data_IF_322784106214
#
_entry.id   IF_322784106214
#
_cell.length_a   1.000
_cell.length_b   1.000
_cell.length_c   1.000
_cell.angle_alpha   90.00
_cell.angle_beta   90.00
_cell.angle_gamma   90.00
#
_symmetry.space_group_name_H-M   'P 1'
#
loop_
_entity.id
_entity.type
_entity.pdbx_description
1 polymer ?
#
# COMPACT_ATOMS: atom_id res chain seq x y z
N UNK A 1 5.96 -4.74 13.16
CA UNK A 1 5.33 -3.99 12.76
C UNK A 1 5.78 -3.53 11.47
N UNK A 2 5.48 -3.52 9.93
CA UNK A 2 5.27 -3.40 8.80
C UNK A 2 5.43 -1.71 8.72
N UNK A 3 6.53 -1.14 7.90
CA UNK A 3 6.99 -0.04 8.37
C UNK A 3 5.54 0.84 7.07
N UNK A 4 5.23 2.38 7.52
CA UNK A 4 4.04 2.88 6.77
C UNK A 4 4.94 4.53 6.56
N UNK A 5 4.58 5.01 5.54
CA UNK A 5 4.65 6.18 5.41
C UNK A 5 3.13 7.15 5.37
N UNK A 6 3.59 7.75 6.20
CA UNK A 6 1.80 9.00 6.40
C UNK A 6 2.12 10.48 5.52
N UNK A 7 1.32 10.19 4.53
CA UNK A 7 1.02 12.07 4.32
C UNK A 7 0.48 12.46 4.79
N UNK A 8 -0.59 11.99 5.84
CA UNK A 8 -1.58 12.55 7.08
C UNK A 8 -2.96 12.29 6.76
N UNK A 9 -3.25 13.40 7.05
CA UNK A 9 -5.30 13.63 7.31
C UNK A 9 -5.68 12.68 8.63
N UNK A 10 -6.92 12.44 8.40
CA UNK A 10 -7.90 11.73 9.26
C UNK A 10 -9.18 11.03 8.74
N UNK A 11 -10.00 10.34 8.83
CA UNK A 11 -11.21 10.37 8.28
C UNK A 11 -10.70 8.27 7.19
N UNK A 12 -11.64 8.17 6.34
CA UNK A 12 -10.92 6.96 5.56
C UNK A 12 -10.10 6.99 4.30
N UNK A 13 -9.50 5.83 5.10
CA UNK A 13 -8.29 4.66 4.66
C UNK A 13 -8.37 5.27 3.03
N UNK A 14 -7.37 5.71 2.72
CA UNK A 14 -6.40 5.88 1.23
C UNK A 14 -5.18 5.16 1.91
N UNK A 15 -4.46 3.61 1.00
CA UNK A 15 -3.14 3.11 0.49
C UNK A 15 -2.99 3.30 -0.07
N UNK A 16 -1.56 4.28 -0.95
CA UNK A 16 -1.01 4.08 -1.91
C UNK A 16 0.07 2.47 -1.58
N UNK A 17 0.05 2.11 -2.61
CA UNK A 17 1.13 0.88 -3.60
C UNK A 17 1.77 1.46 -4.61
N UNK A 18 3.08 2.26 -4.42
CA UNK A 18 4.13 2.77 -5.75
C UNK A 18 4.68 2.23 -6.56
N UNK A 19 5.16 2.43 -7.64
CA UNK A 19 5.75 1.72 -8.08
C UNK A 19 7.23 1.38 -8.09
N UNK A 20 7.30 0.26 -8.91
CA UNK A 20 8.84 0.13 -8.76
C UNK A 20 9.66 1.36 -8.72
N UNK A 21 10.64 1.29 -7.84
CA UNK A 21 11.81 2.44 -7.78
C UNK A 21 11.33 4.00 -7.78
N UNK A 22 10.11 4.21 -7.17
CA UNK A 22 9.69 5.45 -6.61
C UNK A 22 9.25 5.43 -5.16
N UNK A 23 9.65 6.13 -4.19
CA UNK A 23 9.35 6.31 -2.73
C UNK A 23 7.61 6.93 -2.72
N UNK A 24 7.18 7.10 -1.45
CA UNK A 24 5.61 7.23 -1.53
C UNK A 24 5.63 8.86 -1.73
N UNK A 25 7.03 9.78 -1.04
CA UNK A 25 7.01 10.89 -1.53
C UNK A 25 7.35 11.49 -2.79
N UNK A 26 7.15 10.90 -4.21
CA UNK A 26 7.06 11.58 -5.26
C UNK A 26 5.92 11.36 -5.11
N UNK A 27 4.24 11.14 -4.75
CA UNK A 27 3.02 11.32 -5.01
C UNK A 27 2.65 12.43 -3.87
N UNK A 28 3.46 12.92 -3.40
CA UNK A 28 3.05 14.38 -2.34
C UNK A 28 2.27 14.96 -2.83
N UNK A 29 2.33 15.33 -4.11
CA UNK A 29 1.51 16.50 -5.49
C UNK A 29 -0.15 15.87 -5.46
N UNK A 30 0.19 14.89 -5.78
CA UNK A 30 -1.25 13.55 -5.94
C UNK A 30 -1.87 14.09 -4.78
N UNK A 31 -1.73 12.83 -3.61
CA UNK A 31 -2.38 13.14 -1.96
C UNK A 31 -2.23 14.61 -1.08
N UNK A 32 -1.64 15.51 -1.34
CA UNK A 32 -1.64 16.85 -0.26
C UNK A 32 -2.91 16.91 -0.35
N UNK A 33 -3.40 17.27 -1.14
CA UNK A 33 -5.76 17.61 -1.23
C UNK A 33 -6.10 17.04 -0.61
N UNK A 34 -6.01 15.72 -0.86
CA UNK A 34 -6.75 14.39 0.06
C UNK A 34 -6.65 14.48 1.33
N UNK A 35 -5.57 14.76 2.02
CA UNK A 35 -5.55 14.62 3.48
C UNK A 35 -6.56 15.31 4.46
N UNK A 36 -7.41 16.29 3.62
CA UNK A 36 -8.25 17.01 4.58
C UNK A 36 -9.44 16.18 4.59
N UNK A 37 -9.81 15.53 4.14
CA UNK A 37 -10.68 14.95 3.92
C UNK A 37 -10.99 13.22 4.45
N UNK A 38 -9.23 12.41 4.02
CA UNK A 38 -8.74 11.37 4.38
C UNK A 38 -8.06 10.89 4.87
N UNK A 39 -7.58 9.94 5.60
CA UNK A 39 -6.22 9.56 6.10
C UNK A 39 -5.64 8.61 5.00
N UNK A 40 -4.37 9.03 4.41
CA UNK A 40 -3.69 9.21 3.11
C UNK A 40 -1.88 8.32 3.84
N UNK A 41 -2.15 6.89 3.66
CA UNK A 41 -0.88 6.65 4.21
C UNK A 41 -0.35 5.32 2.89
N UNK A 42 1.19 4.95 2.69
CA UNK A 42 1.72 4.30 2.00
C UNK A 42 1.90 2.81 2.98
N UNK A 43 1.74 1.75 2.87
CA UNK A 43 2.51 0.60 3.19
C UNK A 43 4.22 0.65 2.34
N UNK A 44 5.10 0.32 2.99
CA UNK A 44 6.31 0.35 2.57
C UNK A 44 6.52 -0.29 1.86
N UNK A 45 6.82 -0.87 0.61
CA UNK A 45 7.31 -2.31 0.13
C UNK A 45 8.62 -2.80 0.81
N UNK A 46 8.86 -3.90 0.57
CA UNK A 46 10.28 -4.20 1.43
C UNK A 46 11.51 -4.02 0.82
N UNK A 47 11.61 -3.47 -0.13
CA UNK A 47 12.95 -2.34 -0.58
C UNK A 47 13.14 -1.01 0.56
N UNK A 48 12.05 -0.97 0.83
CA UNK A 48 12.10 0.98 1.56
C UNK A 48 12.05 0.77 3.36
N UNK A 49 12.31 -0.84 3.56
CA UNK A 49 12.57 -1.41 5.00
C UNK A 49 13.36 -1.16 5.52
N UNK A 50 13.28 -0.37 6.86
CA UNK A 50 14.86 -0.71 8.02
C UNK A 50 14.70 -1.46 8.81
N UNK A 51 15.45 -2.33 9.18
CA UNK A 51 16.23 -2.66 8.20
C UNK A 51 15.61 -3.52 6.95
N UNK A 52 16.49 -3.80 6.21
CA UNK A 52 16.00 -4.25 4.33
C UNK A 52 15.97 -5.71 5.02
N UNK A 53 14.59 -6.32 4.62
CA UNK A 53 14.54 -7.73 4.49
C UNK A 53 14.04 -8.33 2.90
N UNK A 54 14.93 -8.62 2.19
CA UNK A 54 14.71 -9.09 0.91
C UNK A 54 14.37 -10.28 1.12
N UNK A 55 13.66 -11.13 -0.13
CA UNK A 55 13.00 -12.36 0.52
C UNK A 55 14.27 -13.12 -0.15
N UNK A 56 14.50 -14.30 0.26
CA UNK A 56 15.42 -15.32 0.21
C UNK A 56 15.14 -15.64 -1.17
N UNK A 57 14.23 -15.61 -2.01
CA UNK A 57 13.87 -16.71 -3.38
C UNK A 57 13.21 -15.08 -3.83
N UNK A 58 13.05 -15.14 -5.17
CA UNK A 58 12.36 -14.69 -5.85
C UNK A 58 11.06 -15.26 -6.48
N UNK A 59 10.28 -15.18 -5.48
CA UNK A 59 8.83 -15.80 -5.57
C UNK A 59 7.73 -14.74 -6.89
N UNK A 60 6.93 -15.93 -7.13
CA UNK A 60 5.29 -15.35 -7.66
C UNK A 60 5.16 -13.79 -6.95
N UNK A 61 4.61 -12.83 -7.63
CA UNK A 61 4.53 -11.05 -7.16
C UNK A 61 2.79 -12.06 -6.06
N UNK A 62 2.09 -12.88 -6.38
CA UNK A 62 0.89 -13.20 -5.90
C UNK A 62 1.42 -13.77 -4.52
N UNK A 63 2.29 -14.36 -4.55
CA UNK A 63 2.94 -14.72 -3.36
C UNK A 63 3.94 -13.78 -2.38
N UNK A 64 4.56 -12.79 -2.99
CA UNK A 64 4.72 -11.67 -2.36
C UNK A 64 4.19 -10.82 -2.11
N UNK A 65 4.04 -10.10 -2.55
CA UNK A 65 3.30 -8.88 -2.76
C UNK A 65 2.05 -8.55 -1.90
N UNK A 66 0.74 -8.82 -2.64
CA UNK A 66 -0.38 -9.87 -1.69
C UNK A 66 -0.02 -9.48 -0.47
N UNK A 67 0.74 -10.65 0.28
CA UNK A 67 0.59 -10.91 1.74
C UNK A 67 1.53 -10.00 2.38
N UNK A 68 2.54 -9.43 1.94
CA UNK A 68 3.25 -8.28 2.68
C UNK A 68 2.20 -7.27 2.69
N UNK A 69 1.17 -6.32 1.51
CA UNK A 69 0.38 -5.42 2.06
C UNK A 69 -0.75 -6.07 2.73
N UNK A 70 -1.09 -6.88 2.67
CA UNK A 70 -2.43 -7.49 4.17
C UNK A 70 -1.41 -7.93 5.32
N UNK A 71 -0.78 -7.78 5.20
CA UNK A 71 -0.09 -8.14 6.91
C UNK A 71 0.10 -6.83 7.15
N UNK A 72 0.62 -5.92 6.46
CA UNK A 72 0.79 -4.56 7.39
C UNK A 72 -0.63 -4.37 7.42
N UNK A 73 -1.73 -4.51 6.57
CA UNK A 73 -2.92 -4.03 6.85
C UNK A 73 -3.65 -4.49 8.21
N UNK A 74 -3.26 -5.74 8.37
CA UNK A 74 -3.27 -6.56 9.83
C UNK A 74 -3.21 -6.00 10.83
N UNK A 75 -1.51 -5.75 11.06
CA UNK A 75 -0.35 -5.67 11.83
C UNK A 75 -0.81 -4.05 12.56
N UNK A 76 -1.60 -3.21 11.14
CA UNK A 76 -1.93 -1.58 11.66
C UNK A 76 -3.64 -1.93 11.75
N UNK A 77 -4.31 -2.44 11.39
CA UNK A 77 -5.44 -2.10 11.82
C UNK A 77 -6.41 -2.32 10.56
N UNK A 78 -6.10 -1.77 9.69
CA UNK A 78 -6.66 -0.91 8.42
C UNK A 78 -7.68 -1.40 8.21
N UNK A 79 -8.51 -0.94 7.89
CA UNK A 79 -10.33 -1.47 7.37
C UNK A 79 -10.92 -0.54 5.89
N UNK A 80 -11.76 -1.16 5.14
CA UNK A 80 -12.28 -0.44 4.12
C UNK A 80 -11.43 0.56 3.41
N UNK A 81 -10.55 -0.07 2.91
CA UNK A 81 -9.60 0.12 2.29
C UNK A 81 -9.64 1.10 1.21
N UNK A 82 -9.32 2.17 0.55
CA UNK A 82 -9.17 2.76 -0.46
C UNK A 82 -7.96 2.09 -1.02
N UNK A 83 -7.76 0.92 -2.35
CA UNK A 83 -6.73 0.84 -2.17
C UNK A 83 -5.85 1.68 -3.81
N UNK A 84 -5.12 2.20 -3.82
CA UNK A 84 -4.76 2.97 -4.93
C UNK A 84 -3.16 2.12 -5.27
N UNK A 85 -3.36 2.02 -6.51
CA UNK A 85 -1.73 1.43 -6.59
C UNK A 85 -1.32 2.14 -8.11
N UNK A 86 0.16 2.09 -8.57
CA UNK A 86 0.40 2.55 -9.95
C UNK A 86 1.38 1.36 -9.95
N UNK A 87 1.39 0.80 -11.29
CA UNK A 87 1.70 0.19 -12.15
C UNK A 87 2.18 -1.45 -11.32
N UNK A 88 3.37 -1.66 -10.72
CA UNK A 88 4.08 -2.50 -9.73
C UNK A 88 3.26 -2.62 -8.84
N UNK A 89 2.78 -1.53 -8.46
CA UNK A 89 1.94 -1.28 -7.05
C UNK A 89 0.36 -1.49 -7.39
N UNK A 90 0.19 -1.46 -8.50
CA UNK A 90 -1.25 -1.24 -9.08
C UNK A 90 -1.74 -3.10 -8.93
N UNK A 91 -0.72 -3.73 -9.55
CA UNK A 91 -0.80 -5.23 -9.86
C UNK A 91 -0.65 -6.33 -7.87
N UNK A 92 0.27 -5.35 -7.32
CA UNK A 92 0.51 -5.39 -6.00
C UNK A 92 -1.58 -5.33 -4.77
N UNK A 93 -1.80 -4.23 -5.37
CA UNK A 93 -3.23 -3.56 -4.90
C UNK A 93 -4.12 -4.48 -5.30
N UNK A 94 -4.32 -5.04 -6.48
CA UNK A 94 -5.46 -5.72 -6.89
C UNK A 94 -5.09 -7.22 -7.12
N UNK A 95 -4.04 -8.16 -6.50
CA UNK A 95 -3.98 -9.48 -5.85
C UNK A 95 -4.13 -9.47 -4.47
N UNK A 96 -3.99 -8.34 -3.65
CA UNK A 96 -4.70 -7.98 -2.22
C UNK A 96 -6.17 -7.97 -2.31
N UNK A 97 -6.62 -7.28 -3.33
CA UNK A 97 -8.16 -7.40 -3.46
C UNK A 97 -8.91 -8.72 -3.40
N UNK A 98 -7.93 -9.71 -5.20
CA UNK A 98 -8.68 -10.53 -5.06
C UNK A 98 -8.47 -11.81 -3.78
N UNK A 99 -7.87 -11.34 -2.63
CA UNK A 99 -7.46 -12.01 -2.07
C UNK A 99 -8.36 -11.92 -0.64
N UNK A 100 -8.27 -10.61 -0.28
CA UNK A 100 -9.31 -10.11 0.31
C UNK A 100 -10.09 -9.18 0.41
N UNK A 101 -11.44 -9.38 -0.47
CA UNK A 101 -11.95 -8.47 -1.03
C UNK A 101 -12.85 -7.35 0.05
N UNK A 102 -13.22 -8.31 1.11
CA UNK A 102 -14.07 -7.35 2.20
C UNK A 102 -13.25 -6.37 3.44
N UNK A 103 -11.81 -6.57 2.83
CA UNK A 103 -10.88 -5.26 3.26
C UNK A 103 -10.66 -4.25 3.08
N UNK A 104 -11.39 -3.90 1.74
CA UNK A 104 -11.42 -2.90 0.59
C UNK A 104 -12.51 -2.21 0.59
N UNK A 105 -12.76 -1.27 0.23
CA UNK A 105 -13.51 -0.47 0.18
C UNK A 105 -13.96 0.28 -1.86
N UNK A 106 -12.90 0.44 -2.56
CA UNK A 106 -12.93 0.35 -3.82
C UNK A 106 -10.82 0.49 -4.24
N UNK A 107 -11.03 0.09 -5.00
CA UNK A 107 -9.66 -0.20 -6.20
C UNK A 107 -9.31 0.52 -7.19
N UNK A 108 -7.99 1.45 -7.10
CA UNK A 108 -8.00 2.36 -8.40
C UNK A 108 -6.58 1.65 -8.89
N UNK A 109 -6.47 2.27 -10.19
CA UNK A 109 -4.81 1.22 -10.92
C UNK A 109 -4.67 2.60 -11.48
N UNK A 110 -3.35 2.94 -11.55
CA UNK A 110 -2.25 4.37 -11.80
C UNK A 110 -1.46 3.47 -13.22
#
# INVERSE_FOLDING_TARGET
MNPIYEFGGSGQIINLAVANGFPPATYQPLFQPLIAAYRVLAMLPRALWQPSTPPTELLSWKITLAPDLLNGFHEHDLHDVIAVGHSFGAIASLLAVIQAPSRFKALILL
#
